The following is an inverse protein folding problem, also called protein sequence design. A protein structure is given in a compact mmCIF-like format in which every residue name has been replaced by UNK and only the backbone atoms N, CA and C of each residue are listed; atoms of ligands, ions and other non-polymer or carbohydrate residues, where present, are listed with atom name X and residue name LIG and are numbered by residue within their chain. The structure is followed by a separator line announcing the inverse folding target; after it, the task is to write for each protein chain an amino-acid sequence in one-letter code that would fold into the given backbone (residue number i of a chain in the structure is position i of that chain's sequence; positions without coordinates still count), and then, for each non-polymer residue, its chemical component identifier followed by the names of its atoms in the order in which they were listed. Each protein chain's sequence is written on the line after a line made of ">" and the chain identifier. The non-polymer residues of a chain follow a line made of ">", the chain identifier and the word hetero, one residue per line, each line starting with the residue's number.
data_IF_898409305368
#
_entry.id   IF_898409305368
#
_cell.length_a   1.000
_cell.length_b   1.000
_cell.length_c   1.000
_cell.angle_alpha   90.00
_cell.angle_beta   90.00
_cell.angle_gamma   90.00
#
_symmetry.space_group_name_H-M   'P 1'
#
loop_
_entity.id
_entity.type
_entity.pdbx_description
1 polymer ?
#
# COMPACT_ATOMS: atom_id res chain seq x y z
N UNK A 1 -9.12 -3.94 0.95
CA UNK A 1 -9.54 -2.94 2.26
C UNK A 1 -9.11 -4.22 2.92
N UNK A 2 -9.03 -5.40 3.31
CA UNK A 2 -9.00 -6.13 4.69
C UNK A 2 -7.41 -5.61 5.76
N UNK A 3 -7.13 -5.83 4.60
CA UNK A 3 -5.38 -5.88 5.18
C UNK A 3 -5.07 -4.42 5.30
N UNK A 4 -5.42 -2.88 5.02
CA UNK A 4 -5.82 -2.11 4.97
C UNK A 4 -6.59 -1.55 5.98
N UNK A 5 -7.26 -1.67 6.65
CA UNK A 5 -7.93 -1.88 8.17
C UNK A 5 -7.35 -3.19 9.37
N UNK A 6 -6.94 -3.56 8.76
CA UNK A 6 -6.43 -4.97 9.77
C UNK A 6 -5.35 -4.24 11.28
N UNK A 7 -6.07 -4.22 12.25
CA UNK A 7 -5.59 -4.18 13.85
C UNK A 7 -4.12 -4.55 13.89
N UNK A 8 -4.49 -6.34 13.71
CA UNK A 8 -3.18 -6.92 13.25
C UNK A 8 -2.06 -6.69 12.63
N UNK A 9 -2.56 -6.34 12.03
CA UNK A 9 -1.32 -5.86 11.30
C UNK A 9 -0.29 -4.51 11.49
N UNK A 10 -0.60 -3.90 12.28
CA UNK A 10 -0.53 -2.74 13.01
C UNK A 10 1.36 -2.33 12.73
N UNK A 11 1.57 -3.71 13.22
CA UNK A 11 2.91 -3.29 13.78
C UNK A 11 4.15 -4.12 12.24
N UNK A 12 3.42 -4.36 11.13
CA UNK A 12 4.14 -5.33 10.06
C UNK A 12 4.72 -3.92 9.59
N UNK A 13 6.13 -4.09 9.15
CA UNK A 13 7.29 -3.29 8.35
C UNK A 13 7.25 -3.34 6.90
N UNK A 14 7.18 -4.93 6.69
CA UNK A 14 7.27 -5.44 5.04
C UNK A 14 5.83 -5.76 5.39
N UNK A 15 5.25 -5.70 3.86
CA UNK A 15 4.35 -6.34 3.44
C UNK A 15 4.45 -6.69 1.18
N UNK A 16 4.92 -7.58 1.15
CA UNK A 16 4.16 -7.82 0.10
C UNK A 16 3.21 -8.33 -0.59
N UNK A 17 2.64 -8.04 -1.42
CA UNK A 17 1.34 -7.95 -2.77
C UNK A 17 1.73 -8.12 -3.95
N UNK A 18 2.70 -8.47 -4.31
CA UNK A 18 2.90 -8.74 -5.57
C UNK A 18 1.51 -9.84 -6.38
N UNK A 19 1.46 -9.67 -7.53
CA UNK A 19 0.33 -10.42 -8.33
C UNK A 19 -0.93 -10.22 -7.89
N UNK A 20 -1.76 -9.64 -7.03
CA UNK A 20 -2.75 -9.67 -6.50
C UNK A 20 -3.75 -8.84 -7.05
N UNK A 21 -3.71 -8.57 -8.64
CA UNK A 21 -4.97 -7.49 -8.82
C UNK A 21 -5.50 -6.46 -8.38
N UNK A 22 -4.56 -5.68 -7.75
CA UNK A 22 -5.26 -4.55 -6.50
C UNK A 22 -6.08 -3.38 -7.36
N UNK A 23 -5.73 -3.07 -8.23
CA UNK A 23 -6.08 -2.05 -9.27
C UNK A 23 -6.47 -0.39 -8.32
N UNK A 24 -6.07 0.79 -8.80
CA UNK A 24 -6.21 2.07 -8.08
C UNK A 24 -7.23 1.94 -6.82
N UNK A 25 -8.51 1.20 -7.05
CA UNK A 25 -9.17 1.69 -6.10
C UNK A 25 -8.51 0.75 -4.67
N UNK A 26 -7.87 -0.10 -4.82
CA UNK A 26 -7.21 -1.07 -4.27
C UNK A 26 -5.99 -0.41 -3.77
N UNK A 27 -5.27 0.94 -4.65
CA UNK A 27 -3.88 0.95 -4.09
C UNK A 27 -4.37 2.57 -2.78
N UNK A 28 -5.82 3.50 -3.37
CA UNK A 28 -6.73 4.23 -2.95
C UNK A 28 -6.93 3.80 -1.10
N UNK A 29 -7.36 2.40 -1.26
CA UNK A 29 -7.83 1.97 0.27
C UNK A 29 -6.35 1.95 1.21
N UNK A 30 -5.54 1.53 0.42
CA UNK A 30 -4.26 1.43 0.80
C UNK A 30 -3.54 2.18 1.59
N UNK A 31 -3.21 3.84 0.78
CA UNK A 31 -3.37 5.04 0.85
C UNK A 31 -3.65 5.61 2.06
N UNK A 32 -5.38 4.97 2.18
CA UNK A 32 -5.78 5.70 3.24
C UNK A 32 -5.88 4.58 4.30
N UNK A 33 -5.03 3.53 4.40
CA UNK A 33 -4.99 3.08 5.71
C UNK A 33 -4.47 3.61 6.77
N UNK A 34 -5.08 3.92 8.04
CA UNK A 34 -4.93 4.19 9.38
C UNK A 34 -4.17 3.28 10.21
N UNK A 35 -4.01 2.27 9.72
CA UNK A 35 -3.41 0.82 10.76
C UNK A 35 -1.87 0.46 10.17
N UNK A 36 -1.61 0.67 9.16
CA UNK A 36 -0.36 0.07 8.66
C UNK A 36 0.73 1.40 9.03
N UNK A 37 0.30 2.43 9.81
CA UNK A 37 1.01 3.50 10.07
C UNK A 37 2.95 2.88 10.22
N UNK A 38 3.45 1.60 10.50
CA UNK A 38 4.79 1.48 10.63
C UNK A 38 4.67 0.39 9.57
N UNK A 39 4.64 0.65 8.64
CA UNK A 39 4.80 0.21 7.37
C UNK A 39 6.20 0.49 7.03
N UNK A 40 6.95 0.89 6.65
CA UNK A 40 8.51 0.87 5.74
C UNK A 40 8.73 0.52 4.60
N UNK A 41 8.15 -1.24 3.92
CA UNK A 41 8.65 -1.16 2.87
C UNK A 41 6.94 -1.46 2.00
N UNK A 42 6.42 -1.44 1.02
CA UNK A 42 5.37 -2.54 0.42
C UNK A 42 5.77 -2.57 -1.10
N UNK A 43 5.60 -3.86 -1.55
CA UNK A 43 5.81 -4.29 -2.58
C UNK A 43 4.35 -4.66 -3.63
N UNK A 44 4.03 -3.82 -4.50
CA UNK A 44 2.90 -3.95 -5.72
C UNK A 44 3.16 -3.89 -6.58
N UNK A 45 3.92 -4.50 -6.99
CA UNK A 45 4.58 -4.87 -8.58
C UNK A 45 2.92 -5.94 -8.77
N UNK A 46 3.13 -5.91 -10.53
CA UNK A 46 2.11 -6.71 -11.24
C UNK A 46 0.44 -6.76 -10.50
N UNK A 47 0.03 -5.34 -10.25
CA UNK A 47 -1.25 -5.22 -9.85
C UNK A 47 -2.46 -4.63 -10.61
N UNK A 48 -2.03 -4.05 -11.53
CA UNK A 48 -3.23 -2.96 -12.75
C UNK A 48 -3.13 -1.66 -11.88
N UNK A 49 -2.21 -1.32 -11.03
CA UNK A 49 -1.95 -0.08 -10.91
C UNK A 49 -2.11 0.76 -11.90
N UNK A 50 -2.43 1.85 -12.16
CA UNK A 50 -2.29 2.77 -13.07
C UNK A 50 -1.54 4.06 -12.05
N UNK A 51 -1.29 5.48 -12.92
CA UNK A 51 -0.90 6.53 -12.48
C UNK A 51 -1.25 7.21 -11.36
N UNK A 52 -2.58 7.06 -11.30
CA UNK A 52 -3.58 7.39 -10.37
C UNK A 52 -3.65 6.79 -9.35
N UNK A 53 -3.21 5.51 -9.43
CA UNK A 53 -3.27 4.72 -7.97
C UNK A 53 -2.14 5.17 -7.06
N UNK A 54 -0.73 4.96 -8.00
CA UNK A 54 0.41 5.45 -7.79
C UNK A 54 0.38 6.27 -6.96
N UNK A 55 0.21 7.57 -7.52
CA UNK A 55 -0.06 8.96 -6.81
C UNK A 55 -0.60 9.33 -5.83
N UNK A 56 -1.65 7.94 -5.45
CA UNK A 56 -2.58 7.84 -4.42
C UNK A 56 -1.60 7.26 -3.12
N UNK A 57 -1.09 6.61 -3.35
CA UNK A 57 0.09 5.44 -2.52
C UNK A 57 1.10 6.56 -2.41
N UNK A 58 1.75 7.51 -3.05
CA UNK A 58 3.03 8.24 -2.84
C UNK A 58 2.13 9.82 -2.24
N UNK A 59 1.37 9.79 -2.36
CA UNK A 59 0.49 11.41 -1.62
C UNK A 59 -0.07 11.00 -0.37
N UNK A 60 -0.08 9.90 0.12
CA UNK A 60 -0.62 9.66 1.57
C UNK A 60 -0.24 9.73 2.68
N UNK A 61 -0.91 10.63 3.33
CA UNK A 61 -0.57 11.54 4.46
C UNK A 61 -0.67 10.32 5.66
N UNK A 62 -1.41 9.30 5.92
CA UNK A 62 -1.85 8.05 6.44
C UNK A 62 -0.63 7.10 6.87
N UNK A 63 0.27 6.76 5.28
CA UNK A 63 1.67 5.54 5.96
C UNK A 63 2.76 6.52 5.96
N UNK A 64 2.67 7.03 6.97
CA UNK A 64 4.08 7.80 7.53
C UNK A 64 4.89 7.45 7.58
N UNK A 65 5.21 6.28 7.90
CA UNK A 65 6.52 5.71 8.01
C UNK A 65 7.48 4.77 6.48
N UNK A 66 6.55 5.23 5.65
CA UNK A 66 6.51 4.26 4.26
C UNK A 66 8.01 5.08 3.75
N UNK A 67 9.08 4.35 3.63
CA UNK A 67 9.97 4.85 2.75
C UNK A 67 10.46 4.07 1.27
N UNK A 68 9.91 2.49 1.35
CA UNK A 68 10.19 2.34 0.15
C UNK A 68 8.69 1.73 -0.41
N UNK A 69 8.43 2.00 -1.87
CA UNK A 69 7.56 1.65 -2.32
C UNK A 69 7.67 1.24 -3.86
N UNK A 70 7.50 0.10 -4.40
CA UNK A 70 7.52 -0.88 -5.27
C UNK A 70 6.37 -1.36 -6.41
N UNK A 71 5.99 -0.73 -7.49
CA UNK A 71 5.31 -0.94 -8.14
C UNK A 71 4.96 -1.50 -9.67
N UNK A 72 6.60 -1.26 -10.13
CA UNK A 72 7.06 -2.08 -11.52
C UNK A 72 8.17 -2.84 -11.80
N UNK A 73 8.81 -3.58 -12.42
CA UNK A 73 9.87 -4.27 -12.28
C UNK A 73 10.98 -3.43 -12.42
#
# INVERSE_FOLDING_TARGET
>A
KAIAESTILANLRSLNLKSNSIGDEGARILAESTTLVNLRSIQLVVNNISDEGERALMNSTSLVSLSSLKFQV
#
